data_IF_796926188761
#
_entry.id   IF_796926188761
#
_cell.length_a   1.000
_cell.length_b   1.000
_cell.length_c   1.000
_cell.angle_alpha   90.00
_cell.angle_beta   90.00
_cell.angle_gamma   90.00
#
_symmetry.space_group_name_H-M   'P 1'
#
loop_
_entity.id
_entity.type
_entity.pdbx_description
1 polymer ?
#
# COMPACT_ATOMS: atom_id res chain seq x y z
N UNK A 1 -5.52 20.21 19.11
CA UNK A 1 -4.38 19.01 19.55
C UNK A 1 -4.32 17.95 18.87
N UNK A 2 -5.45 16.79 18.80
CA UNK A 2 -5.08 15.27 17.89
C UNK A 2 -5.36 15.45 16.21
N UNK A 3 -6.07 16.81 16.07
CA UNK A 3 -6.31 17.42 14.83
C UNK A 3 -4.78 17.38 13.97
N UNK A 4 -4.39 18.46 14.48
CA UNK A 4 -2.94 19.21 14.56
C UNK A 4 -1.87 18.08 14.24
N UNK A 5 -1.96 17.07 14.97
CA UNK A 5 -1.00 15.89 14.60
C UNK A 5 -1.03 14.97 13.72
N UNK A 6 -2.64 14.79 12.93
CA UNK A 6 -2.82 13.84 11.72
C UNK A 6 -1.82 14.03 10.71
N UNK A 7 -1.52 15.19 10.47
CA UNK A 7 -0.67 15.23 9.10
C UNK A 7 0.72 14.90 9.36
N UNK A 8 1.11 14.85 10.65
CA UNK A 8 2.26 14.86 11.21
C UNK A 8 2.30 13.00 11.51
N UNK A 9 1.78 11.87 11.68
CA UNK A 9 1.19 10.77 11.77
C UNK A 9 1.06 10.21 10.50
N UNK A 10 0.16 10.98 9.84
CA UNK A 10 -0.15 10.43 7.87
C UNK A 10 1.55 10.63 7.44
N UNK A 11 2.52 11.37 8.07
CA UNK A 11 3.29 11.25 7.35
C UNK A 11 4.85 10.72 7.52
N UNK A 12 4.59 10.07 9.18
CA UNK A 12 5.16 8.69 9.48
C UNK A 12 5.12 7.05 8.98
N UNK A 13 3.36 7.55 8.88
CA UNK A 13 3.06 5.98 8.22
C UNK A 13 3.66 6.06 6.85
N UNK A 14 3.34 7.01 6.41
CA UNK A 14 4.34 6.97 4.68
C UNK A 14 5.54 6.73 4.72
N UNK A 15 5.73 7.29 5.92
CA UNK A 15 7.76 6.63 5.76
C UNK A 15 8.05 5.12 6.11
N UNK A 16 7.03 4.45 7.35
CA UNK A 16 7.23 3.12 7.60
C UNK A 16 6.79 2.55 6.41
N UNK A 17 5.08 2.93 5.62
CA UNK A 17 4.82 2.39 4.59
C UNK A 17 5.82 2.08 3.35
N UNK A 18 6.50 3.31 3.10
CA UNK A 18 7.85 2.71 2.16
C UNK A 18 9.35 1.98 2.46
N UNK A 19 9.55 2.10 4.19
CA UNK A 19 10.22 1.36 4.67
C UNK A 19 9.77 -0.06 4.71
N UNK A 20 8.56 -0.33 4.72
CA UNK A 20 7.83 -2.11 4.37
C UNK A 20 8.13 -2.42 2.67
N UNK A 21 7.83 -1.44 2.18
CA UNK A 21 7.47 -1.56 0.72
C UNK A 21 9.16 -2.12 0.19
N UNK A 22 10.14 -1.17 0.83
CA UNK A 22 11.57 -1.54 0.00
C UNK A 22 11.75 -2.76 0.69
N UNK A 23 11.88 -2.76 2.20
CA UNK A 23 12.57 -4.36 3.16
C UNK A 23 11.56 -5.64 2.00
N UNK A 24 10.54 -5.38 1.69
CA UNK A 24 9.24 -6.96 0.96
C UNK A 24 10.02 -6.78 -0.37
N UNK A 25 10.75 -5.37 -0.81
CA UNK A 25 10.73 -5.30 -2.40
C UNK A 25 13.15 -6.10 -2.40
N UNK A 26 13.51 -6.04 -1.43
CA UNK A 26 14.54 -6.13 -1.48
C UNK A 26 14.49 -7.94 -0.76
N UNK A 27 14.02 -8.26 0.38
CA UNK A 27 13.56 -9.89 0.63
C UNK A 27 12.93 -10.58 0.55
N UNK A 28 12.16 -10.20 -0.41
CA UNK A 28 11.16 -10.93 -1.61
C UNK A 28 11.72 -11.09 -3.11
N UNK A 29 12.84 -11.34 -3.58
CA UNK A 29 13.35 -11.44 -4.83
C UNK A 29 12.32 -11.98 -6.21
N UNK A 30 11.60 -12.69 -5.41
CA UNK A 30 10.66 -13.87 -6.50
C UNK A 30 9.23 -13.30 -6.56
N UNK A 31 9.21 -12.26 -5.65
CA UNK A 31 7.85 -11.03 -6.09
C UNK A 31 8.30 -10.35 -7.01
N UNK A 32 9.64 -10.24 -7.49
CA UNK A 32 9.87 -9.20 -8.61
C UNK A 32 10.08 -10.08 -10.42
N UNK A 33 10.11 -11.33 -10.15
CA UNK A 33 10.23 -12.16 -11.31
C UNK A 33 8.42 -12.36 -11.58
N UNK A 34 7.43 -12.98 -10.96
CA UNK A 34 6.02 -13.25 -11.10
C UNK A 34 5.43 -12.34 -11.25
N UNK A 35 4.67 -12.35 -12.24
CA UNK A 35 3.48 -11.18 -12.64
C UNK A 35 2.40 -10.71 -11.17
N UNK A 36 2.27 -11.98 -10.45
CA UNK A 36 1.52 -11.87 -9.38
C UNK A 36 2.08 -11.34 -7.99
N UNK A 37 3.18 -11.59 -8.29
CA UNK A 37 4.55 -10.78 -6.91
C UNK A 37 4.63 -9.20 -7.71
N UNK A 38 4.73 -8.82 -9.44
CA UNK A 38 4.55 -7.18 -9.23
C UNK A 38 3.31 -6.77 -8.50
N UNK A 39 2.19 -7.50 -9.38
CA UNK A 39 0.88 -6.77 -8.60
C UNK A 39 1.18 -6.45 -7.06
N UNK A 40 1.34 -7.29 -6.41
CA UNK A 40 1.70 -7.49 -5.00
C UNK A 40 2.59 -5.80 -4.37
N UNK A 41 3.41 -5.79 -5.31
CA UNK A 41 4.78 -4.98 -4.53
C UNK A 41 4.03 -3.65 -5.31
N UNK A 42 2.85 -3.40 -6.40
CA UNK A 42 2.46 -2.13 -6.85
C UNK A 42 1.11 -1.49 -5.43
N UNK A 43 0.50 -3.02 -5.11
CA UNK A 43 -0.71 -2.53 -3.92
C UNK A 43 0.17 -2.45 -2.64
N UNK A 44 1.23 -2.79 -2.49
CA UNK A 44 2.37 -2.67 -1.16
C UNK A 44 2.61 -1.05 -1.29
N UNK A 45 2.98 -0.60 -2.99
CA UNK A 45 3.23 1.12 -2.86
C UNK A 45 2.13 1.73 -2.43
N UNK A 46 0.84 1.43 -3.00
CA UNK A 46 0.13 2.41 -2.86
C UNK A 46 -0.45 2.54 -1.99
N UNK A 47 0.08 2.18 -0.36
CA UNK A 47 -0.45 1.78 0.75
C UNK A 47 0.39 3.57 1.41
N UNK A 48 1.61 3.47 1.30
CA UNK A 48 1.99 4.73 1.20
C UNK A 48 1.67 5.76 0.62
N UNK A 49 1.86 5.52 -0.75
CA UNK A 49 0.96 6.77 -1.43
C UNK A 49 -0.25 7.43 -0.71
N UNK A 50 -0.93 6.39 -0.83
CA UNK A 50 -2.48 6.94 0.03
C UNK A 50 -2.19 7.38 1.55
N UNK A 51 -1.59 7.28 2.50
CA UNK A 51 -1.07 8.17 3.36
C UNK A 51 -0.27 9.08 3.08
N UNK A 52 0.11 9.30 1.83
CA UNK A 52 0.59 10.89 1.68
C UNK A 52 -0.55 11.64 1.52
N UNK A 53 -1.03 11.46 0.21
CA UNK A 53 -2.30 12.28 -0.03
C UNK A 53 -3.33 12.77 1.37
N UNK A 54 -3.38 11.33 2.37
CA UNK A 54 -3.96 11.85 3.29
C UNK A 54 -3.67 12.92 3.82
N UNK A 55 -2.29 12.88 4.49
CA UNK A 55 -1.14 13.73 5.23
C UNK A 55 -1.09 15.36 4.51
N UNK A 56 -1.21 15.47 2.74
CA UNK A 56 -1.54 16.86 2.22
C UNK A 56 -2.88 17.31 2.02
N UNK A 57 -4.23 16.61 2.29
CA UNK A 57 -5.37 16.54 2.58
C UNK A 57 -5.44 16.94 3.62
N UNK A 58 -4.84 16.69 4.87
CA UNK A 58 -5.45 16.97 6.60
C UNK A 58 -4.85 18.60 6.73
N UNK A 59 -3.96 18.84 5.80
CA UNK A 59 -2.38 19.77 6.01
C UNK A 59 -3.64 20.96 5.57
N UNK A 60 -4.59 21.01 4.82
CA UNK A 60 -5.06 22.15 4.31
C UNK A 60 -6.53 22.54 5.29
N UNK A 61 -6.63 24.18 5.06
CA UNK A 61 -7.27 25.03 6.30
C UNK A 61 -8.63 24.83 5.58
N UNK A 62 -9.41 24.60 4.30
CA UNK A 62 -10.30 24.07 3.82
C UNK A 62 -10.87 23.16 3.20
N UNK A 63 -12.13 22.23 3.43
CA UNK A 63 -12.71 21.10 2.94
C UNK A 63 -12.50 21.14 1.37
N UNK A 64 -12.62 21.96 0.79
CA UNK A 64 -12.78 22.41 -0.81
C UNK A 64 -11.69 22.22 -1.59
N UNK A 65 -10.22 22.19 -0.83
CA UNK A 65 -9.24 22.14 -1.31
C UNK A 65 -8.40 20.72 -1.13
N UNK A 66 -9.17 20.14 0.76
CA UNK A 66 -8.30 18.98 1.43
C UNK A 66 -9.22 17.61 -0.07
N UNK A 67 -10.62 17.60 0.06
CA UNK A 67 -11.10 16.96 -0.35
C UNK A 67 -10.43 16.33 -1.95
N UNK A 68 -9.91 16.55 -2.60
CA UNK A 68 -9.11 16.05 -4.38
C UNK A 68 -8.20 14.98 -3.54
N UNK A 69 -7.46 15.51 -2.37
CA UNK A 69 -6.58 14.44 -2.03
C UNK A 69 -7.26 13.69 -1.05
N UNK A 70 -8.17 13.71 -0.05
CA UNK A 70 -8.69 12.46 0.78
C UNK A 70 -9.08 11.64 -0.34
N UNK A 71 -9.99 12.09 -1.59
CA UNK A 71 -10.27 10.67 -2.29
C UNK A 71 -9.12 10.89 -3.30
N UNK A 72 -8.15 11.11 -3.76
CA UNK A 72 -6.84 10.11 -4.26
C UNK A 72 -6.42 9.25 -3.23
N UNK A 73 -5.77 9.75 -2.01
CA UNK A 73 -5.78 8.81 -0.79
C UNK A 73 -7.33 7.72 -0.44
N UNK A 74 -8.02 7.54 -0.59
CA UNK A 74 -8.86 6.71 -0.72
C UNK A 74 -8.80 5.67 -1.64
N UNK A 75 -8.99 6.41 -2.69
CA UNK A 75 -8.61 5.46 -4.30
C UNK A 75 -7.51 4.80 -4.11
N UNK A 76 -6.16 5.24 -3.83
CA UNK A 76 -5.22 4.48 -3.21
C UNK A 76 -4.71 3.38 -2.40
N UNK A 77 -5.81 3.38 -1.77
CA UNK A 77 -6.24 2.55 -0.63
C UNK A 77 -6.49 1.40 -1.02
N UNK A 78 -7.88 1.71 -1.74
CA UNK A 78 -9.26 0.84 -2.43
C UNK A 78 -8.51 -0.36 -3.44
N UNK A 79 -7.57 0.36 -4.58
CA UNK A 79 -6.73 -0.18 -5.56
C UNK A 79 -6.11 -1.36 -4.75
N UNK A 80 -5.45 -0.43 -3.82
CA UNK A 80 -4.84 -1.41 -2.58
C UNK A 80 -4.67 -2.78 -2.41
N UNK A 81 -6.54 -2.52 -1.32
CA UNK A 81 -7.07 -3.60 -1.31
C UNK A 81 -7.46 -4.67 -2.23
N UNK A 82 -7.94 -3.97 -3.56
CA UNK A 82 -8.44 -4.63 -4.36
C UNK A 82 -7.04 -5.66 -5.18
N UNK A 83 -5.92 -5.38 -5.48
CA UNK A 83 -4.68 -5.98 -5.73
C UNK A 83 -3.86 -6.91 -4.96
N UNK A 84 -4.49 -7.19 -3.53
CA UNK A 84 -3.78 -7.61 -2.52
C UNK A 84 -4.97 -8.84 -2.67
N UNK A 85 -6.43 -8.15 -2.28
CA UNK A 85 -7.34 -9.74 -2.47
C UNK A 85 -7.33 -10.66 -3.52
N UNK A 86 -7.13 -10.04 -4.60
CA UNK A 86 -6.53 -10.45 -5.88
C UNK A 86 -5.29 -11.49 -6.30
N UNK A 87 -4.24 -11.02 -5.59
CA UNK A 87 -2.72 -11.63 -5.46
C UNK A 87 -3.38 -12.61 -4.24
N UNK A 88 -3.76 -12.82 -2.88
CA UNK A 88 -3.81 -13.44 -2.19
C UNK A 88 -5.07 -14.65 -3.04
N UNK A 89 -6.09 -14.45 -3.54
CA UNK A 89 -6.79 -15.27 -4.31
C UNK A 89 -6.09 -16.44 -4.72
N UNK A 90 -5.06 -15.73 -5.67
CA UNK A 90 -4.81 -16.62 -6.69
C UNK A 90 -3.21 -17.38 -6.29
N UNK A 91 -2.91 -16.76 -5.09
CA UNK A 91 -1.97 -17.75 -4.07
C UNK A 91 -2.77 -18.54 -3.42
N UNK A 92 -3.81 -18.60 -3.07
CA UNK A 92 -4.58 -19.20 -2.19
C UNK A 92 -5.01 -20.69 -2.96
N UNK A 93 -5.17 -20.07 -4.84
CA UNK A 93 -5.70 -21.54 -5.50
C UNK A 93 -4.13 -21.72 -6.33
N UNK A 94 -3.32 -21.72 -5.85
CA UNK A 94 -1.92 -22.58 -6.30
C UNK A 94 -2.29 -23.89 -5.71
N UNK A 95 -2.12 -24.86 -6.03
CA UNK A 95 -2.01 -26.62 -5.32
C UNK A 95 -0.27 -26.33 -5.13
N UNK A 96 -0.62 -26.75 -3.49
CA UNK A 96 0.90 -26.98 -3.21
C UNK A 96 1.64 -27.54 -4.08
N UNK A 97 2.59 -27.92 -4.73
CA UNK A 97 3.44 -27.90 -5.57
C UNK A 97 4.13 -28.29 -4.38
N UNK A 98 3.69 -29.32 -3.40
CA UNK A 98 4.34 -29.82 -1.92
C UNK A 98 3.98 -31.08 -1.65
N UNK A 99 4.86 -31.53 -2.70
CA UNK A 99 4.89 -33.50 -2.04
C UNK A 99 6.15 -33.94 -3.44
N UNK A 100 7.44 -34.37 -3.47
CA UNK A 100 8.25 -35.00 -3.79
C UNK A 100 9.80 -34.58 -3.83
N UNK A 101 11.01 -35.39 -3.35
CA UNK A 101 12.35 -35.12 -3.68
C UNK A 101 13.16 -34.31 -2.83
N UNK A 102 13.16 -33.92 -1.58
CA UNK A 102 14.57 -34.52 -1.31
C UNK A 102 15.01 -34.66 -0.12
#
# INVERSE_FOLDING_TARGET
>A
MLRDMLPAIFQLATGLGFLIFLGTAILAPAAKTTTWGRLLLVALLLVPLGFLFMSQGVGQSTLGRAAPMLVAGGVAFLIAAVLTAAGVLVLARRPETGNRTA
#
